data_IF_079580895894
#
_entry.id   IF_079580895894
#
_cell.length_a   1.000
_cell.length_b   1.000
_cell.length_c   1.000
_cell.angle_alpha   90.00
_cell.angle_beta   90.00
_cell.angle_gamma   90.00
#
_symmetry.space_group_name_H-M   'P 1'
#
loop_
_entity.id
_entity.type
_entity.pdbx_description
1 polymer ?
#
# COMPACT_ATOMS: atom_id res chain seq x y z
N UNK A 1 -12.54 -2.14 15.75
CA UNK A 1 -12.48 -1.96 14.88
C UNK A 1 -11.73 -2.65 13.74
N UNK A 2 -11.71 -3.85 13.15
CA UNK A 2 -10.74 -4.23 12.72
C UNK A 2 -10.99 -3.86 10.78
N UNK A 3 -9.96 -3.44 10.24
CA UNK A 3 -10.13 -3.25 8.81
C UNK A 3 -9.60 -4.02 7.90
N UNK A 4 -10.30 -4.59 7.09
CA UNK A 4 -10.62 -5.55 6.23
C UNK A 4 -9.22 -5.53 5.25
N UNK A 5 -8.84 -6.26 4.63
CA UNK A 5 -7.40 -6.30 3.41
C UNK A 5 -7.97 -7.17 2.76
N UNK A 6 -7.42 -6.12 1.69
CA UNK A 6 -8.09 -6.72 0.10
C UNK A 6 -6.93 -7.24 -1.31
N UNK A 7 -6.88 -8.44 -1.59
CA UNK A 7 -5.72 -9.11 -2.89
C UNK A 7 -6.58 -9.41 -3.84
N UNK A 8 -5.57 -10.45 -4.83
CA UNK A 8 -5.80 -11.03 -5.84
C UNK A 8 -4.58 -12.62 -6.07
N UNK A 9 -4.21 -12.72 -5.44
CA UNK A 9 -3.06 -13.62 -5.13
C UNK A 9 -3.20 -15.00 -4.65
N UNK A 10 -3.12 -16.12 -4.68
CA UNK A 10 -3.30 -17.47 -3.91
C UNK A 10 -2.22 -18.09 -3.86
N UNK A 11 -1.08 -17.73 -4.22
CA UNK A 11 0.07 -18.67 -4.54
C UNK A 11 1.15 -18.54 -2.59
N UNK A 12 1.31 -19.95 -2.24
CA UNK A 12 1.95 -20.05 -0.85
C UNK A 12 3.00 -20.60 -0.49
N UNK A 13 3.22 -19.79 0.34
CA UNK A 13 5.11 -20.13 0.36
C UNK A 13 5.36 -20.19 1.87
N UNK A 14 6.30 -21.34 1.95
CA UNK A 14 6.64 -22.15 3.45
C UNK A 14 8.23 -21.63 3.39
N UNK A 15 8.72 -20.92 4.74
CA UNK A 15 10.13 -20.54 5.27
C UNK A 15 10.39 -21.13 6.68
N UNK A 16 11.27 -22.07 6.91
CA UNK A 16 11.34 -22.34 8.43
C UNK A 16 12.76 -21.55 8.57
N UNK A 17 12.67 -20.82 9.99
CA UNK A 17 13.62 -20.01 10.71
C UNK A 17 13.60 -20.48 11.89
N UNK A 18 13.93 -19.18 12.85
CA UNK A 18 13.20 -19.09 14.13
C UNK A 18 11.78 -18.39 14.33
N UNK A 19 11.35 -17.79 12.74
CA UNK A 19 10.33 -17.41 12.46
C UNK A 19 9.77 -18.22 11.34
N UNK A 20 8.47 -18.55 11.48
CA UNK A 20 7.98 -19.27 10.36
C UNK A 20 6.94 -18.45 10.09
N UNK A 21 7.05 -19.00 8.79
CA UNK A 21 6.01 -17.92 8.38
C UNK A 21 5.88 -18.57 7.07
N UNK A 22 4.48 -18.00 6.56
CA UNK A 22 3.33 -18.43 5.84
C UNK A 22 3.18 -16.96 4.97
N UNK A 23 3.06 -17.36 3.51
CA UNK A 23 2.58 -16.38 2.61
C UNK A 23 0.92 -16.94 2.05
N UNK A 24 0.52 -16.00 1.59
CA UNK A 24 -0.66 -16.38 1.02
C UNK A 24 -0.95 -14.88 0.22
N UNK A 25 -0.66 -14.82 -0.99
CA UNK A 25 -1.06 -13.98 -2.09
C UNK A 25 0.29 -12.70 -1.32
N UNK A 26 -0.72 -11.62 -1.09
CA UNK A 26 0.15 -9.96 -0.84
C UNK A 26 0.52 -10.48 0.93
N UNK A 27 -0.32 -11.38 1.53
CA UNK A 27 -0.10 -11.17 3.10
C UNK A 27 1.27 -12.18 2.83
N UNK A 28 1.78 -12.08 4.79
CA UNK A 28 2.51 -12.33 5.13
C UNK A 28 2.40 -12.74 6.61
N UNK A 29 1.91 -13.62 7.20
CA UNK A 29 1.96 -14.25 8.30
C UNK A 29 2.92 -14.45 9.22
N UNK A 30 3.82 -13.81 9.95
CA UNK A 30 4.71 -13.96 10.74
C UNK A 30 4.46 -14.84 12.17
N UNK A 31 5.49 -16.20 13.22
CA UNK A 31 5.46 -16.01 14.14
C UNK A 31 6.60 -16.62 14.60
N UNK A 32 6.90 -15.61 15.34
CA UNK A 32 8.72 -15.88 16.17
C UNK A 32 7.82 -16.56 17.61
N UNK A 33 8.58 -17.85 17.93
CA UNK A 33 8.70 -18.32 18.79
C UNK A 33 8.92 -17.97 20.39
N UNK A 34 9.40 -17.04 20.22
CA UNK A 34 9.54 -16.20 21.64
C UNK A 34 8.20 -15.16 22.18
N UNK A 35 7.05 -15.06 21.14
CA UNK A 35 5.66 -14.51 21.29
C UNK A 35 4.83 -15.44 21.29
N UNK A 36 3.69 -15.57 21.72
CA UNK A 36 2.13 -16.15 21.09
C UNK A 36 1.15 -15.21 20.46
N UNK A 37 2.15 -14.50 19.39
CA UNK A 37 1.57 -13.63 18.80
C UNK A 37 1.44 -14.10 17.21
N UNK A 38 0.93 -14.01 15.86
CA UNK A 38 1.29 -13.63 14.67
C UNK A 38 0.79 -12.68 14.04
N UNK A 39 2.01 -12.31 13.83
CA UNK A 39 2.47 -10.65 13.30
C UNK A 39 1.75 -10.97 11.42
N UNK A 40 0.79 -9.70 10.68
CA UNK A 40 0.79 -10.04 9.58
C UNK A 40 0.82 -8.44 8.99
N UNK A 41 1.68 -8.82 7.69
CA UNK A 41 2.29 -8.02 6.95
C UNK A 41 1.55 -8.18 5.38
N UNK A 42 1.67 -6.91 4.78
CA UNK A 42 1.20 -6.41 3.24
C UNK A 42 2.90 -6.76 2.64
N UNK A 43 3.05 -7.85 1.62
CA UNK A 43 3.78 -7.87 0.68
C UNK A 43 3.29 -7.69 -0.61
N UNK A 44 4.84 -7.03 -1.21
CA UNK A 44 4.58 -6.77 -3.01
C UNK A 44 5.47 -5.48 -3.05
N UNK A 45 5.51 -4.77 -1.83
CA UNK A 45 6.25 -3.21 -1.95
C UNK A 45 7.97 -3.71 -1.91
N UNK A 46 8.84 -2.14 -1.88
CA UNK A 46 10.34 -2.49 -1.52
C UNK A 46 10.61 -3.30 -0.18
N UNK A 47 9.49 -3.01 0.75
CA UNK A 47 9.73 -3.99 2.48
C UNK A 47 8.21 -4.29 2.64
N UNK A 48 8.15 -4.90 3.53
CA UNK A 48 6.86 -5.85 4.10
C UNK A 48 6.73 -4.14 5.24
N UNK A 49 5.00 -4.19 4.60
CA UNK A 49 4.28 -3.25 5.66
C UNK A 49 3.28 -4.16 6.60
N UNK A 50 3.45 -3.37 8.45
CA UNK A 50 2.61 -4.14 9.08
C UNK A 50 1.40 -4.11 8.97
N UNK A 51 0.73 -4.92 9.16
CA UNK A 51 -1.20 -4.25 8.90
C UNK A 51 -1.60 -4.74 10.11
N UNK A 52 -1.35 -5.87 10.84
CA UNK A 52 -2.11 -6.46 12.43
C UNK A 52 -1.50 -7.29 12.85
N UNK A 53 -2.04 -6.83 14.31
CA UNK A 53 -1.40 -8.54 14.68
C UNK A 53 -2.57 -9.46 15.05
N UNK A 54 -2.42 -10.89 15.26
CA UNK A 54 -3.39 -11.66 15.77
C UNK A 54 -2.72 -12.76 17.26
N UNK A 55 -3.48 -11.83 18.44
CA UNK A 55 -3.24 -11.93 19.62
C UNK A 55 -4.72 -12.32 20.49
N UNK A 56 -4.83 -13.56 20.75
CA UNK A 56 -5.84 -14.26 21.01
C UNK A 56 -5.65 -14.53 22.11
N UNK A 57 -6.85 -14.74 23.06
CA UNK A 57 -6.16 -15.36 24.22
C UNK A 57 -6.55 -16.82 24.57
N UNK A 58 -6.70 -17.41 23.09
CA UNK A 58 -6.52 -19.05 23.14
C UNK A 58 -5.87 -19.73 22.02
N UNK A 59 -4.90 -18.87 21.61
CA UNK A 59 -4.07 -18.75 20.64
C UNK A 59 -3.76 -20.33 20.30
N UNK A 60 -3.48 -21.53 19.95
CA UNK A 60 -2.94 -22.68 19.67
C UNK A 60 -1.50 -22.30 19.78
N UNK A 61 -1.05 -23.05 19.84
CA UNK A 61 0.60 -23.66 19.94
C UNK A 61 1.15 -24.01 17.92
N UNK A 62 1.74 -23.46 17.38
CA UNK A 62 1.89 -24.30 16.18
C UNK A 62 3.43 -24.85 16.45
N UNK A 63 3.08 -26.58 15.84
CA UNK A 63 4.38 -27.05 15.90
C UNK A 63 4.75 -28.00 14.50
N UNK A 64 3.66 -27.65 13.97
CA UNK A 64 3.86 -27.91 12.17
C UNK A 64 3.61 -26.89 11.67
N UNK A 65 3.96 -26.50 10.40
CA UNK A 65 3.82 -25.82 9.62
C UNK A 65 2.43 -25.88 8.98
N UNK A 66 2.13 -27.05 8.91
CA UNK A 66 0.16 -27.46 8.65
C UNK A 66 -0.51 -27.36 9.60
N UNK A 67 -0.39 -27.05 10.32
CA UNK A 67 -1.05 -26.47 11.51
C UNK A 67 -1.50 -24.64 11.45
N UNK A 68 -0.11 -24.26 11.11
CA UNK A 68 -0.26 -22.82 11.13
C UNK A 68 -0.63 -22.29 9.84
N UNK A 69 -0.44 -23.05 8.35
CA UNK A 69 -1.16 -22.62 7.70
C UNK A 69 -2.62 -22.45 7.34
N UNK A 70 -3.34 -23.68 8.04
CA UNK A 70 -4.36 -24.38 8.13
C UNK A 70 -5.22 -22.68 9.07
N UNK A 71 -4.92 -22.39 9.94
CA UNK A 71 -5.01 -20.97 10.74
C UNK A 71 -4.84 -20.20 10.01
N UNK A 72 -4.02 -19.98 9.79
CA UNK A 72 -3.52 -18.70 8.46
C UNK A 72 -4.66 -18.68 7.63
N UNK A 73 -4.79 -19.96 6.92
CA UNK A 73 -6.27 -19.54 6.08
C UNK A 73 -7.58 -19.07 6.30
N UNK A 74 -8.17 -19.96 7.61
CA UNK A 74 -9.09 -19.98 8.28
C UNK A 74 -9.23 -18.34 8.59
N UNK A 75 -8.53 -17.75 9.27
CA UNK A 75 -8.19 -16.02 9.24
C UNK A 75 -8.40 -15.50 8.13
N UNK A 76 -7.81 -15.73 6.88
CA UNK A 76 -7.57 -15.08 5.79
C UNK A 76 -9.53 -15.29 5.43
N UNK A 77 -10.12 -16.32 5.64
CA UNK A 77 -11.29 -16.19 4.78
C UNK A 77 -12.44 -15.40 5.72
N UNK A 78 -12.01 -15.31 7.03
CA UNK A 78 -12.56 -14.56 7.27
C UNK A 78 -12.58 -13.15 7.62
N UNK A 79 -11.25 -12.65 7.49
CA UNK A 79 -11.18 -11.42 7.38
C UNK A 79 -10.82 -10.30 6.06
N UNK A 80 -10.12 -11.44 4.92
CA UNK A 80 -9.65 -10.75 3.88
C UNK A 80 -10.91 -10.39 2.86
N UNK A 81 -11.30 -9.49 1.81
CA UNK A 81 -12.41 -9.60 1.14
C UNK A 81 -11.69 -9.64 -0.11
N UNK A 82 -12.20 -10.61 -0.98
CA UNK A 82 -11.93 -10.85 -2.30
C UNK A 82 -12.23 -9.91 -3.05
N UNK A 83 -12.17 -9.03 -3.97
CA UNK A 83 -12.48 -7.97 -4.89
C UNK A 83 -12.48 -8.41 -6.58
N UNK A 84 -13.05 -8.22 -6.85
CA UNK A 84 -12.50 -7.60 -8.43
C UNK A 84 -11.42 -6.98 -8.77
N UNK A 85 -10.64 -6.47 -9.41
CA UNK A 85 -8.81 -5.85 -9.70
C UNK A 85 -9.68 -4.95 -9.86
N UNK A 86 -10.92 -4.55 -11.02
CA UNK A 86 -11.39 -3.19 -11.07
C UNK A 86 -11.96 -2.47 -9.79
N UNK A 87 -12.27 -3.02 -8.86
CA UNK A 87 -12.94 -2.13 -7.72
C UNK A 87 -11.64 -1.90 -7.00
N UNK A 88 -10.43 -2.15 -7.18
CA UNK A 88 -9.16 -2.12 -6.16
C UNK A 88 -9.14 -0.17 -6.08
N UNK A 89 -8.67 0.19 -7.21
CA UNK A 89 -8.82 1.34 -7.51
C UNK A 89 -9.74 2.59 -7.17
N UNK A 90 -10.68 1.69 -6.86
CA UNK A 90 -11.48 3.25 -6.33
C UNK A 90 -11.76 2.92 -4.70
N UNK A 91 -10.65 2.47 -4.18
CA UNK A 91 -10.96 2.21 -2.42
C UNK A 91 -9.55 2.46 -2.13
N UNK A 92 -8.58 2.58 -2.72
CA UNK A 92 -6.79 3.48 -2.48
C UNK A 92 -7.29 5.01 -2.01
N UNK A 93 -7.61 5.33 -1.11
CA UNK A 93 -7.30 6.97 -1.28
C UNK A 93 -6.30 7.36 -2.44
N UNK A 94 -7.20 7.94 -3.31
CA UNK A 94 -6.32 8.66 -4.34
C UNK A 94 -5.71 9.89 -3.71
N UNK A 95 -4.29 8.87 -3.26
CA UNK A 95 -3.04 10.11 -2.95
C UNK A 95 -3.17 11.25 -3.53
N UNK A 96 -3.53 12.34 -3.13
CA UNK A 96 -3.52 13.55 -3.72
C UNK A 96 -2.19 14.12 -4.45
N UNK A 97 -1.29 13.38 -4.44
CA UNK A 97 -0.12 13.34 -4.99
C UNK A 97 -0.44 13.95 -6.62
N UNK A 98 -0.96 13.19 -7.38
CA UNK A 98 -1.01 13.53 -8.41
C UNK A 98 -1.88 14.99 -9.18
N UNK A 99 -2.62 15.41 -8.04
CA UNK A 99 -3.36 16.72 -8.18
C UNK A 99 -2.85 17.57 -7.62
N UNK A 100 -1.49 17.26 -6.92
CA UNK A 100 -0.96 18.29 -6.69
C UNK A 100 0.02 18.53 -7.66
N UNK A 101 1.06 17.57 -8.31
CA UNK A 101 1.75 17.93 -8.92
C UNK A 101 1.09 18.79 -10.31
N UNK A 102 0.09 18.40 -10.42
CA UNK A 102 -0.79 18.96 -11.79
C UNK A 102 -1.10 20.98 -11.11
N UNK A 103 -1.26 20.97 -10.67
CA UNK A 103 -1.75 22.46 -9.22
C UNK A 103 -0.07 22.93 -9.35
N UNK A 104 1.04 22.51 -9.56
CA UNK A 104 2.30 23.19 -9.17
C UNK A 104 2.55 23.39 -10.87
N UNK A 105 2.32 22.75 -11.79
CA UNK A 105 3.02 22.51 -12.87
C UNK A 105 1.52 23.91 -13.51
N UNK A 106 0.63 23.79 -13.19
CA UNK A 106 -0.39 25.03 -13.81
C UNK A 106 0.48 26.22 -13.19
N UNK A 107 0.52 26.07 -12.11
CA UNK A 107 1.05 27.55 -11.53
C UNK A 107 2.71 27.91 -12.35
N UNK A 108 3.44 27.15 -12.22
CA UNK A 108 4.14 27.38 -13.35
C UNK A 108 4.16 28.47 -14.51
N UNK A 109 3.27 27.27 -15.76
CA UNK A 109 2.94 27.67 -16.73
C UNK A 109 2.54 28.74 -16.51
N UNK A 110 1.45 29.23 -15.79
CA UNK A 110 0.81 30.47 -15.58
C UNK A 110 1.68 32.01 -15.01
N UNK A 111 2.16 31.38 -14.58
CA UNK A 111 3.60 32.76 -14.19
C UNK A 111 4.26 32.72 -15.78
N UNK A 112 4.76 31.86 -15.93
CA UNK A 112 5.76 31.83 -17.33
C UNK A 112 4.84 32.63 -18.42
N UNK A 113 3.51 32.42 -18.69
CA UNK A 113 2.73 33.47 -19.69
C UNK A 113 2.68 34.54 -19.54
N UNK A 114 2.09 34.96 -17.67
CA UNK A 114 2.46 36.51 -17.29
C UNK A 114 3.65 37.28 -17.69
N UNK A 115 4.39 36.50 -17.18
CA UNK A 115 6.10 36.91 -17.55
C UNK A 115 6.08 37.08 -19.22
N UNK A 116 6.29 36.08 -20.25
CA UNK A 116 6.16 36.17 -21.22
C UNK A 116 5.54 37.65 -21.99
N UNK A 117 4.18 37.52 -21.71
CA UNK A 117 3.13 38.97 -21.83
C UNK A 117 3.72 40.32 -21.61
N UNK A 118 4.77 40.25 -20.40
CA UNK A 118 4.86 41.43 -20.02
C UNK A 118 6.06 41.82 -20.64
N UNK A 119 6.87 40.84 -20.53
CA UNK A 119 8.32 41.08 -21.84
C UNK A 119 7.84 41.84 -23.36
N UNK A 120 7.12 41.08 -23.57
CA UNK A 120 6.51 41.24 -25.17
C UNK A 120 5.92 42.70 -25.11
N UNK A 121 5.05 43.21 -23.84
CA UNK A 121 4.58 44.05 -23.87
C UNK A 121 5.79 45.49 -23.76
N UNK A 122 6.55 44.88 -23.23
CA UNK A 122 7.82 45.94 -22.66
C UNK A 122 8.57 45.98 -23.71
N UNK A 123 8.99 45.26 -25.12
CA UNK A 123 9.21 45.21 -25.96
C UNK A 123 8.66 45.98 -27.07
N UNK A 124 7.18 45.84 -27.27
CA UNK A 124 6.53 46.60 -28.38
C UNK A 124 6.46 48.26 -27.43
N UNK A 125 6.28 48.47 -26.02
CA UNK A 125 6.71 49.90 -25.53
C UNK A 125 7.75 50.59 -26.21
N UNK A 126 8.96 49.86 -25.94
CA UNK A 126 10.31 50.46 -26.22
C UNK A 126 10.56 50.53 -27.85
N UNK A 127 9.94 49.92 -28.78
CA UNK A 127 9.98 49.91 -30.42
C UNK A 127 9.26 51.12 -30.45
N UNK A 128 7.69 51.86 -30.34
CA UNK A 128 7.67 52.86 -30.25
C UNK A 128 8.23 54.04 -29.66
N UNK A 129 9.42 54.31 -29.14
CA UNK A 129 9.56 55.46 -28.27
C UNK A 129 10.99 55.97 -29.07
N UNK A 130 11.25 55.12 -29.86
CA UNK A 130 12.70 55.23 -31.16
C UNK A 130 12.33 56.17 -32.54
#
# INVERSE_FOLDING_TARGET
MSKMIKTTDTDIKIEESIILVVEIGTLSFEIDERYPWIDVYLTGGESKEFVTQIDEENMPVFVEHEELKIYCLNWYFNNVEIIASEDIERTAPEVLVQEQSIKDILSEVSTLLITASSITRKALENNFND
#
